data_IF_437728199999
#
_entry.id   IF_437728199999
#
_cell.length_a   1.000
_cell.length_b   1.000
_cell.length_c   1.000
_cell.angle_alpha   90.00
_cell.angle_beta   90.00
_cell.angle_gamma   90.00
#
_symmetry.space_group_name_H-M   'P 1'
#
loop_
_entity.id
_entity.type
_entity.pdbx_description
1 polymer ?
#
# COMPACT_ATOMS: atom_id res chain seq x y z
N UNK A 1 -13.56 -51.70 -3.54
CA UNK A 1 -14.43 -50.67 -3.30
C UNK A 1 -13.12 -49.17 -3.61
N UNK A 2 -13.75 -48.27 -4.44
CA UNK A 2 -12.62 -47.22 -4.74
C UNK A 2 -13.47 -46.43 -5.31
N UNK A 3 -14.19 -45.21 -4.36
CA UNK A 3 -15.31 -44.11 -5.29
C UNK A 3 -14.57 -43.15 -6.20
N UNK A 4 -15.27 -43.19 -7.14
CA UNK A 4 -15.24 -42.08 -8.31
C UNK A 4 -15.47 -40.47 -7.57
N UNK A 5 -15.07 -39.39 -7.81
CA UNK A 5 -15.42 -37.95 -7.20
C UNK A 5 -15.90 -37.61 -8.76
N UNK A 6 -17.31 -37.36 -8.00
CA UNK A 6 -18.39 -36.45 -8.84
C UNK A 6 -18.19 -35.04 -8.89
N UNK A 7 -18.03 -34.73 -10.27
CA UNK A 7 -17.91 -33.28 -10.86
C UNK A 7 -19.12 -32.58 -10.97
N UNK A 8 -19.26 -31.61 -9.92
CA UNK A 8 -20.19 -30.84 -9.34
C UNK A 8 -20.37 -29.77 -10.39
N UNK A 9 -21.03 -29.81 -11.39
CA UNK A 9 -21.11 -28.48 -12.27
C UNK A 9 -21.75 -28.02 -11.73
N UNK A 10 -21.25 -26.15 -11.45
CA UNK A 10 -21.42 -25.09 -10.70
C UNK A 10 -22.24 -24.47 -12.50
N UNK A 11 -23.50 -24.70 -12.13
CA UNK A 11 -24.31 -23.81 -13.59
C UNK A 11 -24.13 -22.31 -13.47
N UNK A 12 -23.20 -21.50 -14.08
CA UNK A 12 -23.36 -19.94 -13.82
C UNK A 12 -24.98 -19.22 -14.47
N UNK A 13 -25.40 -19.14 -13.56
CA UNK A 13 -26.33 -18.53 -13.91
C UNK A 13 -26.49 -16.90 -14.13
N UNK A 14 -26.00 -16.74 -15.14
CA UNK A 14 -25.97 -14.94 -16.18
C UNK A 14 -27.62 -14.36 -15.39
N UNK A 15 -27.64 -13.63 -14.68
CA UNK A 15 -28.81 -12.94 -14.65
C UNK A 15 -28.28 -11.13 -15.23
N UNK A 16 -28.71 -10.89 -16.21
CA UNK A 16 -28.50 -9.40 -16.25
C UNK A 16 -28.98 -8.58 -15.58
N UNK A 17 -28.63 -7.51 -15.45
CA UNK A 17 -29.17 -6.32 -15.12
C UNK A 17 -28.46 -5.03 -15.78
N UNK A 18 -28.78 -4.19 -16.95
CA UNK A 18 -28.40 -3.21 -17.41
C UNK A 18 -29.19 -2.15 -16.97
N UNK A 19 -28.71 -0.83 -15.74
CA UNK A 19 -29.94 0.22 -15.79
C UNK A 19 -28.59 1.29 -16.14
N UNK A 20 -28.52 2.12 -17.35
CA UNK A 20 -27.72 3.32 -17.12
C UNK A 20 -28.23 4.46 -16.80
N UNK A 21 -27.92 5.58 -16.14
CA UNK A 21 -28.50 6.61 -15.54
C UNK A 21 -27.02 7.26 -15.09
N UNK A 22 -26.85 8.69 -15.30
CA UNK A 22 -26.97 9.39 -16.26
C UNK A 22 -26.17 10.86 -16.39
N UNK A 23 -25.91 11.43 -17.42
CA UNK A 23 -24.91 12.18 -17.61
C UNK A 23 -25.43 13.42 -16.99
N UNK A 24 -24.52 13.73 -15.35
CA UNK A 24 -24.85 15.43 -15.61
C UNK A 24 -23.77 15.95 -15.66
N UNK A 25 -22.83 16.78 -16.08
CA UNK A 25 -21.81 17.56 -16.57
C UNK A 25 -22.66 18.95 -15.78
N UNK A 26 -21.54 18.67 -14.64
CA UNK A 26 -21.08 20.43 -14.26
C UNK A 26 -19.77 20.85 -14.43
N UNK A 27 -19.57 21.45 -15.12
CA UNK A 27 -18.28 22.28 -15.70
C UNK A 27 -18.30 23.27 -14.28
N UNK A 28 -17.30 23.23 -13.80
CA UNK A 28 -16.97 25.06 -13.18
C UNK A 28 -15.49 25.20 -13.61
N UNK A 29 -15.18 26.29 -14.29
CA UNK A 29 -14.12 26.88 -15.36
C UNK A 29 -12.78 26.94 -14.67
N UNK A 30 -11.91 26.25 -15.93
CA UNK A 30 -10.68 27.22 -15.43
C UNK A 30 -10.07 28.17 -15.07
N UNK A 31 -9.27 28.58 -13.77
CA UNK A 31 -9.09 29.71 -13.69
C UNK A 31 -6.83 29.12 -13.60
N UNK A 32 -6.84 29.75 -14.81
CA UNK A 32 -5.41 29.84 -15.70
C UNK A 32 -4.78 30.59 -14.87
N UNK A 33 -3.78 30.40 -14.33
CA UNK A 33 -2.82 31.45 -13.73
C UNK A 33 -0.97 31.27 -14.28
N UNK A 34 -0.92 31.48 -15.49
CA UNK A 34 0.12 31.86 -16.23
C UNK A 34 1.36 33.06 -15.63
N UNK A 35 2.25 32.72 -14.92
CA UNK A 35 3.44 33.12 -14.76
C UNK A 35 4.77 32.15 -15.04
N UNK A 36 5.03 32.32 -16.37
CA UNK A 36 7.02 32.02 -16.60
C UNK A 36 7.56 33.23 -16.20
N UNK A 37 8.92 32.34 -15.36
CA UNK A 37 9.89 32.75 -15.64
C UNK A 37 11.37 31.75 -15.37
N UNK A 38 11.59 31.85 -16.75
CA UNK A 38 12.83 30.80 -16.85
C UNK A 38 14.22 31.77 -17.01
N UNK A 39 15.15 31.19 -15.97
CA UNK A 39 16.42 31.29 -16.78
C UNK A 39 17.65 30.75 -15.73
N UNK A 40 18.03 29.64 -15.84
CA UNK A 40 19.78 29.24 -15.73
C UNK A 40 20.55 29.68 -14.27
N UNK A 41 20.92 28.46 -14.14
CA UNK A 41 22.36 28.07 -14.10
C UNK A 41 23.24 28.53 -13.01
N UNK A 42 23.55 28.40 -11.50
CA UNK A 42 25.11 28.04 -11.02
C UNK A 42 25.05 27.09 -10.04
N UNK A 43 26.00 26.15 -9.84
CA UNK A 43 26.29 24.98 -8.90
C UNK A 43 26.85 25.86 -7.97
N UNK A 44 26.32 25.37 -6.60
CA UNK A 44 27.24 25.52 -5.22
C UNK A 44 26.63 24.72 -4.53
N UNK A 45 27.23 23.53 -4.07
CA UNK A 45 27.54 22.55 -3.02
C UNK A 45 27.00 22.99 -1.63
N UNK A 46 26.00 22.63 -1.12
CA UNK A 46 26.21 22.70 0.79
C UNK A 46 26.06 21.61 1.14
N UNK A 47 26.47 21.16 1.97
CA UNK A 47 25.81 19.78 2.94
C UNK A 47 25.12 20.21 4.42
N UNK A 48 24.52 19.81 4.88
CA UNK A 48 23.56 19.92 5.94
C UNK A 48 22.62 20.24 6.30
N UNK A 49 20.99 20.15 5.84
CA UNK A 49 19.90 20.44 6.76
C UNK A 49 18.90 18.89 7.57
N UNK A 50 19.16 18.34 8.43
CA UNK A 50 17.99 17.85 9.24
C UNK A 50 17.30 19.12 8.99
N UNK A 51 15.79 19.00 8.97
CA UNK A 51 14.68 19.38 9.61
C UNK A 51 13.21 19.03 8.57
N UNK A 52 12.64 18.25 9.45
CA UNK A 52 11.68 17.89 9.36
C UNK A 52 10.38 18.09 8.50
N UNK A 53 9.62 17.63 8.24
CA UNK A 53 8.20 17.90 7.36
C UNK A 53 7.38 17.11 7.65
N UNK A 54 6.95 16.99 8.88
CA UNK A 54 5.43 16.53 9.30
C UNK A 54 4.64 17.42 8.09
N UNK A 55 3.59 16.23 7.47
CA UNK A 55 2.11 16.33 6.44
C UNK A 55 1.85 15.29 6.43
N UNK A 56 0.75 15.39 7.76
CA UNK A 56 -0.22 13.72 8.09
C UNK A 56 -1.04 13.42 9.14
N UNK A 57 -0.96 13.81 9.98
CA UNK A 57 -1.36 13.37 11.42
C UNK A 57 -2.68 13.57 11.38
N UNK A 58 -3.46 12.66 10.46
CA UNK A 58 -4.95 12.05 11.01
C UNK A 58 -4.70 11.38 12.19
N UNK A 59 -5.05 11.92 13.47
CA UNK A 59 -4.62 11.47 14.49
C UNK A 59 -5.69 10.38 14.40
N UNK A 60 -5.90 9.03 13.90
CA UNK A 60 -6.72 7.33 13.95
C UNK A 60 -5.51 6.92 14.94
N UNK A 61 -6.37 6.03 16.00
CA UNK A 61 -5.63 5.53 16.76
C UNK A 61 -4.50 4.14 15.87
N UNK A 62 -3.18 4.86 16.11
CA UNK A 62 -2.02 3.76 15.82
C UNK A 62 -1.94 2.20 16.34
N UNK A 63 -1.72 1.50 15.13
CA UNK A 63 -1.91 -0.09 15.86
C UNK A 63 -0.47 -0.58 16.60
N UNK A 64 -0.44 -1.23 17.64
CA UNK A 64 0.43 -1.54 18.48
C UNK A 64 -0.08 -3.08 18.65
N UNK A 65 1.14 -4.03 17.75
CA UNK A 65 0.93 -5.24 17.13
C UNK A 65 2.16 -6.13 17.58
N UNK A 66 1.56 -7.59 18.02
CA UNK A 66 2.76 -8.48 18.27
C UNK A 66 2.90 -9.25 16.87
N UNK A 67 4.40 -9.78 16.48
CA UNK A 67 4.56 -10.32 15.22
C UNK A 67 3.23 -11.46 14.64
N UNK A 68 2.62 -12.32 15.79
CA UNK A 68 1.35 -12.64 15.66
C UNK A 68 0.19 -12.38 15.20
N UNK A 69 0.04 -11.07 16.01
CA UNK A 69 -1.13 -10.72 15.31
C UNK A 69 -0.95 -9.44 13.87
N UNK A 70 0.76 -9.25 14.16
CA UNK A 70 0.80 -8.76 12.52
C UNK A 70 0.65 -9.68 11.31
N UNK A 71 0.95 -10.83 11.41
CA UNK A 71 0.70 -11.99 11.00
C UNK A 71 -1.26 -12.34 10.25
N UNK A 72 -2.04 -11.41 11.01
CA UNK A 72 -3.63 -11.87 10.67
C UNK A 72 -3.29 -10.72 9.41
N UNK A 73 -2.93 -9.65 9.18
CA UNK A 73 -3.12 -8.27 8.00
C UNK A 73 -1.94 -8.98 6.72
N UNK A 74 -2.57 -9.67 6.52
CA UNK A 74 -1.86 -10.68 5.78
C UNK A 74 -2.29 -10.30 4.06
N UNK A 75 -3.00 -9.34 3.62
CA UNK A 75 -3.69 -8.95 3.04
C UNK A 75 -4.49 -9.73 1.51
N UNK A 76 -5.16 -10.80 2.45
CA UNK A 76 -5.61 -12.11 1.97
C UNK A 76 -7.22 -11.87 2.23
N UNK A 77 -8.36 -12.34 2.04
CA UNK A 77 -9.79 -12.21 2.56
C UNK A 77 -10.30 -11.07 3.05
N UNK A 78 -9.87 -10.05 2.28
CA UNK A 78 -10.38 -8.88 2.51
C UNK A 78 -9.64 -8.16 3.86
N UNK A 79 -8.66 -9.08 4.75
CA UNK A 79 -7.72 -7.62 5.23
C UNK A 79 -6.40 -7.14 4.37
N UNK A 80 -6.08 -6.04 5.08
CA UNK A 80 -5.26 -5.28 4.63
C UNK A 80 -3.70 -6.12 4.60
N UNK A 81 -2.76 -5.38 3.78
CA UNK A 81 -1.90 -5.85 3.49
C UNK A 81 -0.64 -5.21 4.66
N UNK A 82 -0.22 -5.63 5.69
CA UNK A 82 0.48 -5.26 6.58
C UNK A 82 2.17 -5.61 6.65
N UNK A 83 3.01 -4.65 7.02
CA UNK A 83 4.63 -5.26 6.87
C UNK A 83 5.54 -4.53 7.92
N UNK A 84 6.02 -5.17 8.92
CA UNK A 84 6.85 -4.31 9.72
C UNK A 84 8.01 -4.56 9.08
N UNK A 85 8.74 -3.17 9.56
CA UNK A 85 10.16 -3.03 9.23
C UNK A 85 10.53 -1.79 9.93
N UNK A 86 11.61 -2.40 10.76
CA UNK A 86 12.49 -1.62 11.87
C UNK A 86 11.67 -1.34 12.68
N UNK A 87 10.71 -1.84 13.68
CA UNK A 87 9.65 -1.87 14.94
C UNK A 87 8.30 -0.93 13.84
N UNK A 88 8.49 -0.69 12.91
CA UNK A 88 7.09 0.30 12.33
C UNK A 88 6.37 -0.51 11.56
N UNK A 89 5.22 -0.35 11.49
CA UNK A 89 4.15 -1.17 10.33
C UNK A 89 3.41 -0.55 9.29
N UNK A 90 3.60 -0.89 8.32
CA UNK A 90 3.45 -0.17 7.01
C UNK A 90 2.20 -0.76 6.63
N UNK A 91 1.65 0.26 5.91
CA UNK A 91 0.12 -0.46 4.67
C UNK A 91 0.76 -0.35 3.61
N UNK A 92 0.72 -1.34 2.94
CA UNK A 92 0.84 -2.31 1.30
C UNK A 92 -0.24 -2.34 0.55
N UNK A 93 -1.18 -2.23 1.02
CA UNK A 93 -3.02 -2.89 0.70
C UNK A 93 -3.04 -2.10 -0.47
N UNK A 94 -2.77 -0.68 -0.70
CA UNK A 94 -2.86 0.20 -2.08
C UNK A 94 -1.79 0.06 -3.21
N UNK A 95 -0.84 -0.45 -2.27
CA UNK A 95 0.35 -0.78 -3.86
C UNK A 95 0.21 -2.13 -4.73
N UNK A 96 -0.15 -1.62 -5.49
CA UNK A 96 -0.93 -2.87 -6.64
C UNK A 96 0.20 -4.31 -6.51
N UNK A 97 1.23 -3.97 -6.57
CA UNK A 97 2.44 -5.27 -6.28
C UNK A 97 2.66 -5.78 -5.15
N UNK A 98 1.35 -5.59 -4.06
CA UNK A 98 0.78 -6.40 -3.37
C UNK A 98 -0.76 -6.93 -2.96
N UNK A 99 -1.03 -6.75 -4.02
CA UNK A 99 -2.25 -7.67 -4.55
C UNK A 99 -2.22 -9.29 -3.35
N UNK A 100 -3.29 -9.77 -2.81
CA UNK A 100 -2.99 -10.76 -3.01
C UNK A 100 -2.04 -11.06 -1.48
N UNK A 101 -2.02 -9.84 -1.21
CA UNK A 101 -0.24 -9.96 0.01
C UNK A 101 0.66 -10.41 -0.10
N UNK A 102 1.18 -10.96 -1.62
CA UNK A 102 2.31 -11.68 -1.88
C UNK A 102 2.93 -10.45 -2.46
N UNK A 103 4.77 -10.79 -2.43
CA UNK A 103 5.59 -10.01 -3.67
C UNK A 103 6.98 -10.51 -3.62
N UNK A 104 7.29 -11.15 -5.00
CA UNK A 104 8.42 -11.16 -5.20
C UNK A 104 8.85 -12.63 -4.19
N UNK A 105 8.02 -13.38 -3.37
CA UNK A 105 8.28 -14.56 -2.82
C UNK A 105 8.07 -14.25 -1.20
N UNK A 106 7.77 -12.59 -1.05
CA UNK A 106 7.42 -12.51 0.39
C UNK A 106 6.01 -12.36 0.49
N UNK A 107 5.68 -12.41 1.92
CA UNK A 107 3.95 -12.54 2.35
C UNK A 107 4.06 -11.36 3.30
N UNK A 108 2.57 -10.29 3.37
CA UNK A 108 2.36 -9.54 4.07
C UNK A 108 2.20 -10.47 5.55
N UNK A 109 1.99 -9.61 6.56
CA UNK A 109 1.80 -9.91 7.84
C UNK A 109 3.12 -10.28 8.33
N UNK A 110 4.48 -9.72 8.07
CA UNK A 110 5.63 -10.16 8.34
C UNK A 110 6.50 -9.15 8.74
N UNK A 111 7.41 -9.35 9.35
CA UNK A 111 8.91 -8.16 9.27
C UNK A 111 9.50 -8.72 8.66
N UNK A 112 9.87 -7.65 7.58
CA UNK A 112 10.63 -7.79 6.52
C UNK A 112 11.76 -6.64 6.60
N UNK A 113 12.22 -6.81 7.84
CA UNK A 113 13.32 -5.77 8.09
C UNK A 113 15.13 -5.69 6.96
N UNK A 114 14.86 -6.72 7.04
CA UNK A 114 16.44 -8.23 6.87
C UNK A 114 16.45 -7.68 4.95
N UNK A 115 15.03 -8.17 4.68
CA UNK A 115 14.52 -8.07 3.08
C UNK A 115 14.34 -7.20 2.23
N UNK A 116 14.08 -6.11 3.15
CA UNK A 116 14.16 -4.76 2.77
C UNK A 116 15.41 -4.38 2.50
N UNK A 117 16.68 -4.40 3.41
CA UNK A 117 18.03 -3.96 3.13
C UNK A 117 18.77 -4.83 2.29
N UNK A 118 18.44 -6.46 2.52
CA UNK A 118 18.99 -7.18 1.54
C UNK A 118 18.93 -7.67 0.43
N UNK A 119 17.86 -7.59 0.06
CA UNK A 119 17.43 -8.64 -0.93
C UNK A 119 16.59 -7.74 -2.31
N UNK A 120 15.51 -6.64 -1.90
CA UNK A 120 14.69 -5.65 -2.31
C UNK A 120 15.25 -5.01 -3.52
N UNK A 121 15.49 -4.40 -4.95
CA UNK A 121 16.09 -3.88 -5.95
C UNK A 121 15.78 -2.75 -5.57
N UNK A 122 14.74 -2.07 -4.55
CA UNK A 122 14.08 -1.12 -4.38
C UNK A 122 14.50 -0.30 -3.03
N UNK A 123 15.12 -1.19 -2.02
CA UNK A 123 15.22 -0.98 -0.91
C UNK A 123 14.03 -0.46 -0.27
N UNK A 124 14.48 0.64 1.09
CA UNK A 124 13.16 1.41 1.90
C UNK A 124 12.77 2.36 1.22
N UNK A 125 13.42 3.07 -0.02
CA UNK A 125 12.61 4.04 -0.68
C UNK A 125 11.09 3.72 -1.23
N UNK A 126 10.51 1.95 -1.08
CA UNK A 126 9.23 1.45 -1.34
C UNK A 126 8.27 2.90 -0.30
N UNK A 127 9.35 2.66 1.05
CA UNK A 127 8.34 3.08 2.47
C UNK A 127 7.98 4.28 2.74
N UNK A 128 8.21 4.97 1.08
CA UNK A 128 7.87 6.49 1.62
C UNK A 128 6.47 6.76 0.58
N UNK A 129 5.89 5.05 0.16
CA UNK A 129 4.61 5.10 -1.01
C UNK A 129 3.30 4.26 0.39
N UNK A 130 4.03 3.84 1.48
CA UNK A 130 3.26 3.35 2.18
C UNK A 130 3.05 3.99 3.77
N UNK A 131 1.79 4.62 4.25
CA UNK A 131 1.86 4.51 5.18
C UNK A 131 1.69 4.77 6.56
N UNK A 132 2.28 4.98 7.85
CA UNK A 132 2.69 4.06 8.63
C UNK A 132 1.31 4.13 9.86
N UNK A 133 1.04 3.00 10.06
CA UNK A 133 -0.10 2.51 10.91
C UNK A 133 -0.11 1.76 12.23
N UNK A 134 1.14 1.71 12.24
CA UNK A 134 1.51 1.19 13.74
C UNK A 134 2.89 0.97 14.00
N UNK A 135 2.99 0.00 15.29
CA UNK A 135 4.15 0.01 15.64
C UNK A 135 4.47 -2.08 16.24
N UNK A 136 5.68 -2.44 16.17
CA UNK A 136 5.59 -4.00 16.61
C UNK A 136 6.02 -3.79 17.95
N UNK A 137 5.63 -4.89 18.83
CA UNK A 137 5.84 -4.78 19.88
C UNK A 137 6.54 -6.39 20.19
N UNK A 138 7.68 -6.15 21.23
CA UNK A 138 7.78 -7.66 21.55
C UNK A 138 7.12 -8.08 22.75
N UNK A 139 6.62 -9.64 22.54
CA UNK A 139 5.42 -10.15 23.68
C UNK A 139 6.16 -10.22 25.28
#
# INVERSE_FOLDING_TARGET
>A
MKRTPTTRHFTRLFAVIAIGFALLLSACEQSSNTTGNATDGTTAANTTAATTSAAGETSASQLTLTLAELAEYNGMDGKPAYVAVDGLIYDFTELGGWEGGKHNGYEAGTDLTEAIDAASPHGRGVLDRAPVVGSLVEP
#
